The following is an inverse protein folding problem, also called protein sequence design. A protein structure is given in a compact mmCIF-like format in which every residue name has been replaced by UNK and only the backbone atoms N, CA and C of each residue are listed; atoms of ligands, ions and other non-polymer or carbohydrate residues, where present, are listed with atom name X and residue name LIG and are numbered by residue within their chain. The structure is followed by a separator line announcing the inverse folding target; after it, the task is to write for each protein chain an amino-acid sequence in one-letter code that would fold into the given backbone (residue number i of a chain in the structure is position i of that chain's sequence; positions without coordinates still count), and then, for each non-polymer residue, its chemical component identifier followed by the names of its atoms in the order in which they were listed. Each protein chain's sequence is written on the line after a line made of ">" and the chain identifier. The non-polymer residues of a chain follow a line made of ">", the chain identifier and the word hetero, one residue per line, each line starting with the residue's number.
data_IF_222310997111
#
_entry.id   IF_222310997111
#
_cell.length_a   1.000
_cell.length_b   1.000
_cell.length_c   1.000
_cell.angle_alpha   90.00
_cell.angle_beta   90.00
_cell.angle_gamma   90.00
#
_symmetry.space_group_name_H-M   'P 1'
#
loop_
_entity.id
_entity.type
_entity.pdbx_description
1 polymer ?
#
# COMPACT_ATOMS: atom_id res chain seq x y z
N UNK A 1 -17.01 6.68 1.21
CA UNK A 1 -17.21 5.35 0.54
C UNK A 1 -16.30 4.65 -0.39
N UNK A 2 -15.44 5.47 -1.27
CA UNK A 2 -14.63 5.39 -2.02
C UNK A 2 -13.23 4.93 -1.41
N UNK A 3 -12.63 5.44 -0.15
CA UNK A 3 -11.62 4.35 0.39
C UNK A 3 -11.81 3.25 0.84
N UNK A 4 -13.15 3.32 1.54
CA UNK A 4 -13.20 1.87 2.11
C UNK A 4 -13.43 0.60 1.12
N UNK A 5 -14.03 0.86 -0.22
CA UNK A 5 -14.06 -0.12 -1.47
C UNK A 5 -12.98 -0.45 -1.91
N UNK A 6 -12.18 0.82 -1.62
CA UNK A 6 -10.58 0.56 -2.21
C UNK A 6 -10.07 -0.69 -1.24
N UNK A 7 -10.32 -0.26 -0.01
CA UNK A 7 -9.18 -1.23 0.91
C UNK A 7 -10.15 -2.78 0.74
N UNK A 8 -11.16 -2.72 0.57
CA UNK A 8 -11.96 -4.60 0.35
C UNK A 8 -11.60 -5.16 -0.82
N UNK A 9 -11.17 -4.66 -1.57
CA UNK A 9 -10.55 -4.64 -3.32
C UNK A 9 -9.23 -4.98 -2.90
N UNK A 10 -8.25 -4.54 -2.13
CA UNK A 10 -6.72 -4.94 -2.09
C UNK A 10 -7.00 -5.69 -0.75
N UNK A 11 -7.83 -6.12 0.03
CA UNK A 11 -7.95 -7.48 1.03
C UNK A 11 -7.94 -8.50 0.01
N UNK A 12 -9.44 -8.51 -0.65
CA UNK A 12 -9.78 -9.38 -1.58
C UNK A 12 -8.75 -9.59 -2.97
N UNK A 13 -7.39 -9.31 -3.20
CA UNK A 13 -6.60 -9.56 -4.00
C UNK A 13 -5.74 -9.58 -2.99
N UNK A 14 -4.72 -9.36 -2.28
CA UNK A 14 -3.69 -10.06 -1.69
C UNK A 14 -4.53 -11.49 -0.50
N UNK A 15 -5.95 -11.76 -0.29
CA UNK A 15 -6.42 -13.02 -0.27
C UNK A 15 -6.16 -13.70 -1.15
N UNK A 16 -6.53 -13.20 -2.48
CA UNK A 16 -6.33 -14.47 -3.70
C UNK A 16 -4.53 -14.60 -3.75
N UNK A 17 -4.15 -13.76 -3.95
CA UNK A 17 -2.53 -14.01 -3.55
C UNK A 17 -1.78 -14.74 -3.03
N UNK A 18 -2.22 -15.04 -1.85
CA UNK A 18 -2.31 -16.00 -0.73
C UNK A 18 -2.62 -17.42 -1.40
N UNK A 19 -4.04 -17.05 -1.58
CA UNK A 19 -4.46 -18.74 -1.96
C UNK A 19 -3.69 -19.78 -2.84
N UNK A 20 -3.95 -18.73 -4.17
CA UNK A 20 -3.02 -19.67 -5.37
C UNK A 20 -1.33 -19.49 -5.32
N UNK A 21 -0.90 -19.26 -3.86
CA UNK A 21 0.41 -18.86 -4.10
C UNK A 21 1.11 -17.99 -4.91
N UNK A 22 0.88 -16.77 -4.87
CA UNK A 22 0.95 -15.86 -5.97
C UNK A 22 2.48 -15.48 -6.05
N UNK A 23 2.76 -15.05 -4.57
CA UNK A 23 4.12 -14.97 -4.11
C UNK A 23 5.15 -15.70 -3.85
N UNK A 24 5.36 -17.31 -4.47
CA UNK A 24 6.51 -18.05 -4.44
C UNK A 24 6.92 -17.77 -5.72
N UNK A 25 8.60 -18.57 -5.98
CA UNK A 25 9.14 -18.31 -7.23
C UNK A 25 8.32 -18.57 -8.16
N UNK A 26 8.67 -17.44 -9.41
CA UNK A 26 9.38 -16.29 -9.45
C UNK A 26 8.70 -14.64 -8.81
N UNK A 27 7.72 -15.10 -8.57
CA UNK A 27 6.88 -13.97 -8.09
C UNK A 27 7.28 -12.95 -6.20
N UNK A 28 8.19 -12.96 -5.67
CA UNK A 28 8.61 -12.63 -5.02
C UNK A 28 8.75 -11.27 -4.95
N UNK A 29 9.23 -10.39 -5.85
CA UNK A 29 9.24 -9.20 -5.82
C UNK A 29 7.72 -8.66 -6.33
N UNK A 30 7.55 -9.28 -6.98
CA UNK A 30 5.59 -9.04 -7.19
C UNK A 30 4.93 -8.58 -5.79
N UNK A 31 5.28 -9.72 -5.04
CA UNK A 31 4.44 -10.02 -4.30
C UNK A 31 5.05 -8.70 -2.92
N UNK A 32 6.39 -8.22 -2.75
CA UNK A 32 7.25 -7.09 -1.87
C UNK A 32 6.60 -6.07 -2.44
N UNK A 33 6.91 -5.39 -3.68
CA UNK A 33 6.07 -4.31 -4.00
C UNK A 33 4.22 -4.59 -3.71
N UNK A 34 3.92 -5.55 -3.49
CA UNK A 34 2.60 -5.48 -3.80
C UNK A 34 2.30 -4.80 -1.87
N UNK A 35 3.22 -5.65 -1.11
CA UNK A 35 3.52 -5.32 0.40
C UNK A 35 4.01 -3.31 0.35
N UNK A 36 4.25 -3.14 -0.24
CA UNK A 36 4.45 -1.65 -0.32
C UNK A 36 3.54 -0.78 -0.62
N UNK A 37 2.76 -1.10 -1.63
CA UNK A 37 1.05 -0.46 -1.97
C UNK A 37 0.71 -0.67 -0.93
N UNK A 38 0.69 -1.63 -0.11
CA UNK A 38 -0.29 -1.81 1.09
C UNK A 38 -0.23 -1.23 1.90
N UNK A 39 0.93 -0.74 2.76
CA UNK A 39 1.56 0.37 3.10
C UNK A 39 1.72 1.88 3.24
N UNK A 40 1.74 2.00 1.95
CA UNK A 40 1.35 3.29 1.62
C UNK A 40 0.18 3.38 1.21
N UNK A 41 -0.81 2.42 0.85
CA UNK A 41 -2.74 2.96 0.98
C UNK A 41 -3.28 2.97 2.56
N UNK A 42 -2.28 2.34 2.99
CA UNK A 42 -2.66 2.21 4.85
C UNK A 42 -2.11 4.24 5.07
N UNK A 43 -1.29 4.60 4.94
CA UNK A 43 -0.65 5.54 5.42
C UNK A 43 -1.66 6.80 4.41
N UNK A 44 -1.69 6.44 3.67
CA UNK A 44 -2.30 7.78 2.67
C UNK A 44 -4.03 7.90 2.74
N UNK A 45 -4.21 6.62 3.74
CA UNK A 45 -5.73 6.28 4.14
C UNK A 45 -6.18 7.08 5.66
N UNK A 46 -4.82 6.70 5.76
CA UNK A 46 -4.89 7.99 7.78
C UNK A 46 -4.54 9.32 7.35
N UNK A 47 -3.72 9.68 6.73
CA UNK A 47 -3.48 11.38 6.37
C UNK A 47 -4.69 11.68 5.56
N UNK A 48 -5.54 11.04 4.93
CA UNK A 48 -6.71 11.43 4.73
C UNK A 48 -8.02 11.49 5.52
N UNK A 49 -7.34 10.89 6.49
CA UNK A 49 -8.55 10.99 7.50
C UNK A 49 -8.62 12.02 8.41
N UNK A 50 -7.44 12.65 8.66
CA UNK A 50 -7.13 13.70 9.65
C UNK A 50 -7.96 15.15 9.30
N UNK A 51 -8.00 15.08 7.68
CA UNK A 51 -8.31 16.43 6.91
C UNK A 51 -9.65 17.21 7.19
N UNK A 52 -10.58 16.30 7.13
CA UNK A 52 -12.60 16.72 7.68
C UNK A 52 -12.48 17.78 8.95
N UNK A 53 -10.94 17.65 9.97
CA UNK A 53 -10.86 18.35 11.36
C UNK A 53 -11.81 18.21 12.35
N UNK A 54 -12.35 16.82 12.29
CA UNK A 54 -13.05 16.11 13.59
C UNK A 54 -12.57 15.66 14.73
N UNK A 55 -13.67 15.60 15.61
CA UNK A 55 -13.02 15.15 17.21
C UNK A 55 -12.52 13.89 16.76
N UNK A 56 -12.91 12.87 16.18
CA UNK A 56 -12.14 11.26 16.24
C UNK A 56 -11.20 11.51 14.94
N UNK A 57 -10.86 12.48 14.09
CA UNK A 57 -9.85 12.79 13.30
C UNK A 57 -8.54 13.27 14.21
N UNK A 58 -9.15 14.37 15.00
CA UNK A 58 -7.70 14.90 15.59
C UNK A 58 -6.98 13.73 16.45
N UNK A 59 -8.54 13.09 17.84
CA UNK A 59 -7.99 12.01 18.57
C UNK A 59 -7.53 10.72 17.98
N UNK A 60 -7.80 10.19 16.80
CA UNK A 60 -6.80 9.37 16.44
C UNK A 60 -5.74 9.87 15.65
N UNK A 61 -5.21 10.91 15.24
CA UNK A 61 -3.91 11.26 14.87
C UNK A 61 -3.13 11.55 15.69
N UNK A 62 -3.67 11.85 16.88
CA UNK A 62 -3.13 12.03 18.32
C UNK A 62 -2.17 10.54 18.58
N UNK A 63 -3.26 9.82 18.75
CA UNK A 63 -2.88 8.58 18.89
C UNK A 63 -1.51 7.89 18.11
N UNK A 64 -1.99 7.92 16.46
CA UNK A 64 -1.20 7.26 15.60
C UNK A 64 0.27 8.12 15.28
N UNK A 65 0.72 9.62 15.70
CA UNK A 65 1.71 10.09 15.88
C UNK A 65 2.16 10.30 17.44
N UNK A 66 1.62 9.71 18.07
CA UNK A 66 2.26 8.91 19.26
C UNK A 66 2.83 7.96 19.50
N UNK A 67 2.66 7.18 18.81
CA UNK A 67 2.90 5.43 18.54
C UNK A 67 4.51 5.92 17.68
N UNK A 68 5.16 7.20 17.50
CA UNK A 68 6.55 6.90 16.92
C UNK A 68 7.27 7.70 18.28
N UNK A 69 6.39 8.27 19.25
CA UNK A 69 7.45 8.36 20.43
C UNK A 69 7.65 6.79 21.15
N UNK A 70 7.30 6.01 20.68
CA UNK A 70 7.59 4.57 21.56
C UNK A 70 9.25 3.89 20.99
N UNK A 71 9.77 4.75 19.98
CA UNK A 71 11.15 4.41 19.23
C UNK A 71 11.98 5.18 20.43
N UNK A 72 12.58 4.27 20.66
CA UNK A 72 13.92 4.79 21.45
C UNK A 72 15.05 6.12 21.18
N UNK A 73 15.57 7.08 21.85
CA UNK A 73 16.09 8.00 21.47
C UNK A 73 16.01 8.91 20.20
N UNK A 74 15.24 8.53 19.28
CA UNK A 74 14.90 9.01 18.07
C UNK A 74 13.31 9.69 17.90
N UNK A 75 12.58 8.80 18.54
CA UNK A 75 11.36 8.70 18.78
C UNK A 75 10.78 10.15 18.84
N UNK A 76 10.81 10.90 19.78
CA UNK A 76 10.36 12.54 20.21
C UNK A 76 10.58 13.46 19.09
N UNK A 77 11.48 13.52 18.69
CA UNK A 77 12.23 14.79 17.69
C UNK A 77 11.59 13.93 16.43
N UNK A 78 11.16 13.11 16.23
CA UNK A 78 10.44 12.46 15.00
C UNK A 78 9.00 12.53 15.13
N UNK A 79 8.51 12.87 16.19
CA UNK A 79 7.28 12.87 16.21
C UNK A 79 6.74 14.18 16.19
N UNK A 80 7.81 15.51 16.56
CA UNK A 80 7.54 16.84 16.71
C UNK A 80 8.01 16.95 15.23
N UNK A 81 8.61 16.43 14.18
CA UNK A 81 9.08 17.09 13.32
C UNK A 81 8.08 16.67 12.39
N UNK A 82 7.13 15.33 12.30
CA UNK A 82 6.23 14.80 11.61
C UNK A 82 4.39 15.80 12.08
N UNK A 83 4.61 16.21 13.20
CA UNK A 83 3.47 16.99 13.88
C UNK A 83 3.82 18.80 13.30
N UNK A 84 5.43 19.29 13.27
CA UNK A 84 5.46 20.13 13.11
C UNK A 84 4.97 21.12 14.42
N UNK A 85 4.61 20.51 15.43
CA UNK A 85 4.38 21.25 16.79
C UNK A 85 4.49 19.84 17.95
N UNK A 86 4.65 20.28 19.08
CA UNK A 86 4.52 19.06 20.27
C UNK A 86 2.84 18.72 20.35
N UNK A 87 1.97 18.63 20.11
CA UNK A 87 0.71 18.58 20.02
C UNK A 87 -0.01 18.29 18.12
N UNK A 88 -1.26 17.52 17.82
CA UNK A 88 -1.63 17.43 16.55
C UNK A 88 -2.23 19.25 16.94
N UNK A 89 -1.99 20.29 15.68
CA UNK A 89 -2.26 21.36 15.29
C UNK A 89 -2.54 21.59 14.09
N UNK A 90 -2.70 22.98 13.67
CA UNK A 90 -2.89 23.77 12.27
C UNK A 90 -1.51 23.08 11.34
N UNK A 91 -0.28 23.39 12.01
CA UNK A 91 0.94 22.45 10.99
C UNK A 91 1.34 21.22 10.68
N UNK A 92 0.26 20.54 11.80
CA UNK A 92 0.11 18.73 11.25
C UNK A 92 -0.84 18.68 10.48
N UNK A 93 -2.02 19.69 10.29
CA UNK A 93 -3.27 19.50 9.06
C UNK A 93 -2.31 20.05 7.64
N UNK A 94 -1.43 21.44 7.61
CA UNK A 94 -0.67 21.77 6.40
C UNK A 94 0.10 20.50 5.90
N UNK A 95 0.54 19.70 6.50
CA UNK A 95 1.89 18.88 6.13
C UNK A 95 1.13 17.66 5.84
N UNK A 96 0.12 16.89 6.64
CA UNK A 96 -0.82 15.89 5.87
C UNK A 96 -1.85 16.04 4.67
N UNK A 97 -2.26 17.47 4.72
CA UNK A 97 -3.05 17.59 3.33
C UNK A 97 -1.51 17.85 2.40
N UNK A 98 -0.42 18.49 2.34
CA UNK A 98 0.27 17.84 1.06
C UNK A 98 0.76 16.58 1.37
N UNK A 99 0.95 15.84 1.94
CA UNK A 99 1.57 14.65 2.22
C UNK A 99 0.09 13.24 1.23
N UNK A 100 -0.94 13.79 1.79
CA UNK A 100 -2.39 13.38 1.26
C UNK A 100 -2.72 13.35 0.01
N UNK A 101 -2.62 14.50 -0.91
CA UNK A 101 -3.22 15.32 -1.95
C UNK A 101 -2.25 14.92 -2.93
N UNK A 102 -1.05 15.12 -2.26
CA UNK A 102 0.69 15.17 -3.78
C UNK A 102 1.38 13.99 -3.33
N UNK A 103 2.42 14.11 -1.98
CA UNK A 103 2.71 13.02 -2.45
C UNK A 103 2.66 11.86 -2.21
N UNK A 104 1.80 10.88 -1.66
CA UNK A 104 1.83 10.07 -1.35
C UNK A 104 0.54 8.92 -2.45
N UNK A 105 -0.29 10.01 -3.24
CA UNK A 105 -0.90 9.77 -4.90
C UNK A 105 0.24 9.67 -5.70
N UNK A 106 1.61 10.34 -5.53
CA UNK A 106 2.06 10.23 -6.57
C UNK A 106 3.18 9.02 -6.36
N UNK A 107 3.68 8.43 -5.04
CA UNK A 107 4.13 7.59 -4.65
C UNK A 107 3.36 6.19 -4.85
N UNK A 108 2.24 6.24 -4.90
CA UNK A 108 1.32 4.58 -5.18
C UNK A 108 1.19 4.87 -6.71
N UNK A 109 1.35 5.51 -7.43
CA UNK A 109 1.34 5.77 -8.71
C UNK A 109 2.50 5.23 -9.22
N UNK A 110 3.70 5.48 -8.77
CA UNK A 110 5.07 4.52 -8.93
C UNK A 110 5.30 3.24 -8.65
N UNK A 111 4.88 3.10 -7.50
CA UNK A 111 4.94 1.87 -6.31
C UNK A 111 4.22 0.56 -7.70
N UNK A 112 2.38 1.22 -8.17
CA UNK A 112 1.57 0.28 -9.37
C UNK A 112 2.09 0.40 -10.41
N UNK A 113 2.82 1.06 -10.93
CA UNK A 113 3.59 0.79 -12.15
C UNK A 113 4.69 0.05 -12.04
N UNK A 114 5.44 0.17 -11.08
CA UNK A 114 6.66 -0.86 -10.67
C UNK A 114 5.70 -2.28 -10.59
N UNK A 115 4.66 -2.43 -9.86
CA UNK A 115 3.52 -3.56 -10.12
C UNK A 115 3.38 -4.42 -11.27
N UNK A 116 3.10 -3.60 -11.59
CA UNK A 116 2.42 -3.87 -13.21
C UNK A 116 3.84 -4.33 -13.89
N UNK A 117 4.74 -3.76 -13.93
CA UNK A 117 5.82 -4.01 -14.66
C UNK A 117 6.82 -5.29 -14.15
N UNK A 118 6.55 -5.46 -13.02
CA UNK A 118 6.92 -6.78 -12.34
C UNK A 118 6.29 -7.84 -13.09
N UNK A 119 4.79 -7.58 -13.26
CA UNK A 119 3.57 -8.99 -13.35
C UNK A 119 3.78 -9.31 -14.67
N UNK A 120 4.29 -8.27 -15.75
CA UNK A 120 4.42 -8.63 -16.87
C UNK A 120 5.84 -9.22 -17.33
N UNK A 121 6.80 -9.10 -16.50
CA UNK A 121 8.43 -9.75 -16.89
C UNK A 121 7.87 -10.81 -16.16
N UNK A 122 7.17 -11.50 -14.96
CA UNK A 122 7.33 -12.83 -14.17
C UNK A 122 6.13 -13.81 -14.79
N UNK A 123 4.90 -13.37 -15.31
CA UNK A 123 3.43 -13.86 -15.54
C UNK A 123 2.79 -13.60 -14.75
N UNK A 124 1.30 -13.70 -15.16
CA UNK A 124 0.46 -14.42 -14.43
C UNK A 124 0.40 -15.38 -13.88
N UNK A 125 -0.21 -15.83 -12.57
CA UNK A 125 -0.18 -17.04 -11.79
C UNK A 125 -2.00 -17.27 -11.86
N UNK A 126 -2.35 -18.96 -12.45
CA UNK A 126 -3.27 -19.60 -12.61
C UNK A 126 -3.90 -20.46 -11.38
N UNK A 127 -5.21 -20.73 -11.30
CA UNK A 127 -5.66 -21.41 -10.11
C UNK A 127 -5.01 -22.67 -10.10
N UNK A 128 -4.39 -23.32 -11.04
CA UNK A 128 -3.26 -24.88 -11.12
C UNK A 128 -2.49 -24.29 -10.75
N UNK A 129 -2.24 -23.74 -10.25
CA UNK A 129 -0.52 -23.09 -10.07
C UNK A 129 1.10 -23.80 -11.16
N UNK A 130 0.51 -24.18 -12.51
CA UNK A 130 0.91 -24.62 -13.68
C UNK A 130 1.57 -23.51 -13.95
N UNK A 131 3.08 -23.41 -14.24
CA UNK A 131 3.82 -22.55 -14.93
C UNK A 131 3.35 -22.32 -16.22
N UNK A 132 2.74 -20.83 -16.78
CA UNK A 132 2.40 -20.87 -18.40
C UNK A 132 3.17 -21.36 -19.61
N UNK A 133 4.22 -21.03 -19.14
CA UNK A 133 5.53 -21.40 -20.22
C UNK A 133 5.35 -22.98 -19.95
N UNK A 134 5.17 -24.21 -19.33
CA UNK A 134 4.57 -25.44 -19.14
C UNK A 134 3.76 -25.98 -20.26
N UNK A 135 2.60 -25.29 -20.29
CA UNK A 135 1.67 -25.50 -20.70
C UNK A 135 1.27 -24.97 -21.98
N UNK A 136 1.56 -25.44 -23.24
CA UNK A 136 1.29 -24.91 -24.43
C UNK A 136 0.61 -25.98 -25.29
N UNK A 137 -0.43 -25.11 -25.83
CA UNK A 137 -1.35 -25.94 -26.99
C UNK A 137 -0.74 -26.40 -28.16
N UNK A 138 -0.92 -27.41 -29.67
CA UNK A 138 -0.46 -28.16 -30.53
C UNK A 138 0.30 -26.57 -31.23
N UNK A 139 0.18 -25.41 -31.40
CA UNK A 139 0.49 -24.42 -31.61
C UNK A 139 1.71 -23.64 -30.68
N UNK A 140 2.13 -24.08 -29.85
CA UNK A 140 2.84 -23.32 -28.96
C UNK A 140 2.32 -22.13 -28.54
N UNK A 141 1.18 -21.93 -28.25
CA UNK A 141 0.72 -20.77 -27.62
C UNK A 141 -0.19 -21.25 -26.39
N UNK A 142 0.77 -20.73 -24.82
CA UNK A 142 0.26 -21.03 -23.63
C UNK A 142 -1.55 -21.12 -23.74
N UNK A 143 -1.93 -22.15 -23.21
CA UNK A 143 -3.43 -22.57 -22.94
C UNK A 143 -4.44 -21.41 -21.56
N UNK A 144 -2.91 -21.54 -20.80
CA UNK A 144 -3.53 -20.73 -19.43
C UNK A 144 -2.75 -18.56 -19.98
N UNK A 145 -2.79 -18.47 -21.24
CA UNK A 145 -2.58 -17.23 -21.21
C UNK A 145 -3.95 -16.48 -21.29
N UNK A 146 -4.24 -15.69 -20.12
CA UNK A 146 -4.92 -14.82 -20.23
C UNK A 146 -4.86 -13.68 -20.05
#
# INVERSE_FOLDING_TARGET
>A
VGASAFFVLVYLHMYRGIMYGSYKKPRELLWLVGIFIYLALAAEAFLGYLLPWGQMSYWGSAVVTNFVTAVPVIGKPIATWLRGSFVVDLPTLNRFFVFHVFLMPILLLALVLVHLIALHHVGSNNPDGVEIHDNVNETSWPRDAV
#
